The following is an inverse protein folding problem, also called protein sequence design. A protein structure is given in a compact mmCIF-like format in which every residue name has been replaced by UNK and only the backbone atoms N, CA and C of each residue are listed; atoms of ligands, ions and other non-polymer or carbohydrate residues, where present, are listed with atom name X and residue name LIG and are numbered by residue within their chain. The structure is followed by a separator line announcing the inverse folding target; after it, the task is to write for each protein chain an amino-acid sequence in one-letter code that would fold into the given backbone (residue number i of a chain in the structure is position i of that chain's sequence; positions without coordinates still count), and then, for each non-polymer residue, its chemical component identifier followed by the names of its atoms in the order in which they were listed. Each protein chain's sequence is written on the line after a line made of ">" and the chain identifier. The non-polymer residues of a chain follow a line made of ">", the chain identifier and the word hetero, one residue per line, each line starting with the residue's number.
data_IF_563262441348
#
_entry.id   IF_563262441348
#
_cell.length_a   1.000
_cell.length_b   1.000
_cell.length_c   1.000
_cell.angle_alpha   90.00
_cell.angle_beta   90.00
_cell.angle_gamma   90.00
#
_symmetry.space_group_name_H-M   'P 1'
#
loop_
_entity.id
_entity.type
_entity.pdbx_description
1 polymer ?
#
# COMPACT_ATOMS: atom_id res chain seq x y z
N UNK A 1 15.47 -18.04 11.93
CA UNK A 1 14.63 -18.90 11.47
C UNK A 1 13.52 -17.80 10.16
N UNK A 2 13.31 -18.07 9.47
CA UNK A 2 12.39 -17.35 8.54
C UNK A 2 11.10 -17.70 9.03
N UNK A 3 10.48 -16.28 9.30
CA UNK A 3 8.91 -16.06 9.93
C UNK A 3 7.92 -16.93 8.57
N UNK A 4 7.04 -17.36 9.43
CA UNK A 4 6.07 -18.26 8.48
C UNK A 4 5.21 -16.61 7.54
N UNK A 5 5.18 -16.95 6.54
CA UNK A 5 4.11 -15.65 5.71
C UNK A 5 3.31 -16.43 5.11
N UNK A 6 1.79 -15.91 5.02
CA UNK A 6 1.23 -16.05 3.71
C UNK A 6 0.99 -15.64 2.28
N UNK A 7 0.88 -16.62 1.32
CA UNK A 7 0.75 -15.84 0.14
C UNK A 7 -0.77 -15.64 -0.40
N UNK A 8 -1.06 -13.91 -0.21
CA UNK A 8 -2.34 -13.63 -1.10
C UNK A 8 -2.93 -13.87 -2.44
N UNK A 9 -2.96 -15.14 -2.94
CA UNK A 9 -3.03 -15.59 -4.17
C UNK A 9 -4.30 -14.88 -5.00
N UNK A 10 -5.68 -14.18 -3.77
CA UNK A 10 -6.82 -14.01 -4.13
C UNK A 10 -6.16 -12.33 -5.06
N UNK A 11 -5.48 -11.68 -5.01
CA UNK A 11 -4.71 -10.26 -5.17
C UNK A 11 -4.36 -10.82 -6.71
N UNK A 12 -4.19 -12.07 -7.24
CA UNK A 12 -3.55 -12.51 -8.32
C UNK A 12 -4.96 -13.10 -9.06
N UNK A 13 -5.78 -13.18 -8.96
CA UNK A 13 -6.88 -13.59 -9.38
C UNK A 13 -8.03 -12.43 -9.75
N UNK A 14 -8.18 -11.15 -8.77
CA UNK A 14 -9.00 -10.13 -9.47
C UNK A 14 -8.27 -9.36 -10.57
N UNK A 15 -8.78 -8.72 -11.14
CA UNK A 15 -8.09 -8.02 -12.21
C UNK A 15 -8.03 -6.36 -12.22
N UNK A 16 -8.32 -6.22 -11.33
CA UNK A 16 -8.83 -4.30 -11.01
C UNK A 16 -8.25 -3.93 -9.92
N UNK A 17 -7.93 -2.82 -9.80
CA UNK A 17 -7.27 -2.16 -8.51
C UNK A 17 -7.93 -2.13 -7.92
N UNK A 18 -7.45 -2.39 -6.52
CA UNK A 18 -8.25 -2.04 -5.26
C UNK A 18 -7.83 -0.33 -4.64
N UNK A 19 -9.22 0.03 -4.25
CA UNK A 19 -9.02 1.18 -3.46
C UNK A 19 -9.91 1.02 -1.91
N UNK A 20 -9.33 1.39 -0.56
CA UNK A 20 -10.64 1.01 0.64
C UNK A 20 -10.01 1.78 1.46
N UNK A 21 -11.20 1.95 2.25
CA UNK A 21 -10.90 2.43 3.92
C UNK A 21 -11.01 0.68 4.62
N UNK A 22 -9.95 0.84 5.59
CA UNK A 22 -9.81 -0.15 7.06
C UNK A 22 -9.85 0.57 8.07
N UNK A 23 -10.34 -0.10 8.79
CA UNK A 23 -10.40 -0.24 10.43
C UNK A 23 -9.79 -1.13 11.00
N UNK A 24 -8.89 -0.87 12.18
CA UNK A 24 -8.24 -1.32 12.85
C UNK A 24 -7.28 -3.12 12.48
N UNK A 25 -7.14 -2.81 10.97
CA UNK A 25 -6.97 -4.13 10.57
C UNK A 25 -5.18 -5.11 11.12
N UNK A 26 -5.37 -6.19 12.02
CA UNK A 26 -4.25 -6.86 12.29
C UNK A 26 -4.07 -8.02 11.22
N UNK A 27 -3.44 -7.88 10.30
CA UNK A 27 -3.11 -9.04 9.32
C UNK A 27 -2.20 -9.67 9.87
N UNK A 28 -1.55 -10.94 9.84
CA UNK A 28 -0.35 -11.42 10.31
C UNK A 28 0.35 -11.44 8.88
N UNK A 29 1.49 -12.16 9.61
CA UNK A 29 2.93 -11.58 8.03
C UNK A 29 1.86 -12.70 6.94
N UNK A 30 2.27 -11.61 5.93
CA UNK A 30 1.47 -12.27 4.62
C UNK A 30 2.58 -11.32 3.41
N UNK A 31 2.16 -12.27 2.41
CA UNK A 31 3.10 -11.34 1.02
C UNK A 31 2.16 -11.63 -0.09
N UNK A 32 2.17 -10.91 -1.33
CA UNK A 32 1.62 -10.65 -2.40
C UNK A 32 2.43 -9.81 -3.30
N UNK A 33 1.67 -10.25 -4.65
CA UNK A 33 3.03 -9.93 -5.75
C UNK A 33 2.36 -8.49 -6.00
N UNK A 34 1.39 -7.83 -5.61
CA UNK A 34 0.78 -6.14 -5.83
C UNK A 34 2.19 -5.52 -5.10
N UNK A 35 1.99 -4.47 -5.61
CA UNK A 35 2.67 -3.25 -4.38
C UNK A 35 1.36 -2.37 -3.98
N UNK A 36 1.15 -2.55 -2.85
CA UNK A 36 0.39 -1.99 -1.69
C UNK A 36 1.13 -0.73 -0.72
N UNK A 37 0.08 0.07 -1.01
CA UNK A 37 0.35 1.57 -0.21
C UNK A 37 -1.07 1.72 0.41
N UNK A 38 -0.15 2.44 2.09
CA UNK A 38 -1.29 2.20 3.11
C UNK A 38 -1.29 3.70 3.60
N UNK A 39 -2.24 4.65 3.88
CA UNK A 39 -2.15 6.16 3.98
C UNK A 39 -3.11 5.87 5.24
N UNK A 40 -2.07 6.67 6.41
CA UNK A 40 -2.68 6.34 8.01
C UNK A 40 -3.41 7.83 7.68
N UNK A 41 -4.82 7.54 8.31
CA UNK A 41 -5.50 8.94 8.40
C UNK A 41 -5.91 9.13 9.60
N UNK A 42 -5.74 8.28 10.33
CA UNK A 42 -5.85 8.58 12.36
C UNK A 42 -5.29 7.24 13.47
N UNK A 43 -5.40 7.74 14.34
CA UNK A 43 -4.70 6.62 15.14
C UNK A 43 -2.84 6.67 14.93
N UNK A 44 -2.61 4.92 15.54
CA UNK A 44 -0.91 4.87 15.33
C UNK A 44 -1.68 2.78 15.54
N UNK A 45 -0.64 2.31 14.56
CA UNK A 45 -0.29 1.13 14.22
C UNK A 45 1.40 0.83 14.52
N UNK A 46 1.91 -0.47 15.02
CA UNK A 46 3.21 -0.89 14.71
C UNK A 46 3.38 -2.11 13.10
N UNK A 47 3.69 -1.32 12.22
CA UNK A 47 4.09 -2.11 11.06
C UNK A 47 5.54 -3.15 11.00
N UNK A 48 5.48 -3.73 10.37
CA UNK A 48 6.24 -4.85 10.19
C UNK A 48 6.67 -4.99 8.65
N UNK A 49 7.66 -4.50 8.09
CA UNK A 49 7.43 -4.94 6.21
C UNK A 49 9.15 -5.44 6.04
N UNK A 50 9.14 -6.06 4.76
CA UNK A 50 10.62 -7.22 5.55
C UNK A 50 11.78 -7.08 6.54
N UNK A 51 11.28 -7.65 7.70
CA UNK A 51 11.85 -7.29 8.79
C UNK A 51 12.22 -6.17 9.67
N UNK A 52 11.72 -4.83 8.87
CA UNK A 52 12.15 -3.62 9.47
C UNK A 52 10.64 -3.26 10.21
N UNK A 53 10.90 -3.24 11.56
CA UNK A 53 9.72 -2.65 12.25
C UNK A 53 9.83 -1.07 12.42
N UNK A 54 8.09 -0.69 12.88
CA UNK A 54 8.46 0.96 12.60
C UNK A 54 6.63 0.89 13.05
N UNK A 55 6.98 2.31 13.41
CA UNK A 55 5.68 3.19 14.07
C UNK A 55 4.90 4.09 12.93
N UNK A 56 3.89 3.53 12.73
CA UNK A 56 3.06 4.51 11.90
C UNK A 56 2.02 5.24 12.29
N UNK A 57 1.96 6.26 12.15
CA UNK A 57 0.67 7.16 12.77
C UNK A 57 -0.07 8.56 11.23
N UNK A 58 -0.74 8.96 11.83
CA UNK A 58 -1.94 9.59 10.88
C UNK A 58 -0.55 10.63 10.17
N UNK A 59 -0.88 10.48 8.97
CA UNK A 59 -0.20 10.99 7.29
C UNK A 59 0.72 10.54 6.83
N UNK A 60 1.28 9.40 7.74
CA UNK A 60 2.32 8.33 7.16
C UNK A 60 2.07 7.61 6.12
N UNK A 61 3.15 7.39 5.26
CA UNK A 61 2.44 6.06 4.58
C UNK A 61 3.27 4.79 4.66
N UNK A 62 2.89 3.88 4.16
CA UNK A 62 3.70 2.59 4.64
C UNK A 62 3.26 1.97 2.82
N UNK A 63 4.84 1.86 2.86
CA UNK A 63 5.00 1.24 1.24
C UNK A 63 5.47 -0.39 1.40
N UNK A 64 4.88 -1.01 0.84
CA UNK A 64 5.30 -2.72 0.50
C UNK A 64 5.62 -2.90 -1.13
N UNK A 65 6.87 -3.17 -1.41
CA UNK A 65 7.05 -3.72 -2.53
C UNK A 65 6.57 -4.84 -3.12
N UNK A 66 6.44 -5.59 -4.24
CA UNK A 66 6.12 -6.76 -4.60
C UNK A 66 6.57 -7.74 -3.40
N UNK A 67 6.18 -8.68 -3.52
CA UNK A 67 6.62 -9.76 -2.53
C UNK A 67 7.33 -9.69 -1.09
N UNK A 68 6.78 -8.23 -0.75
CA UNK A 68 7.30 -8.02 0.90
C UNK A 68 6.72 -8.34 1.44
N UNK A 69 7.34 -9.16 2.78
CA UNK A 69 6.71 -9.83 3.81
C UNK A 69 6.32 -8.65 4.91
N UNK A 70 4.64 -8.24 5.28
CA UNK A 70 4.35 -7.78 6.07
C UNK A 70 3.29 -8.28 7.08
N UNK A 71 3.30 -7.51 7.71
CA UNK A 71 2.31 -7.43 8.85
C UNK A 71 2.33 -5.84 9.54
N UNK A 72 0.81 -6.14 9.91
CA UNK A 72 0.32 -4.64 10.72
C UNK A 72 -0.44 -4.78 12.20
N UNK A 73 -0.07 -4.19 13.48
CA UNK A 73 -0.66 -4.45 14.94
C UNK A 73 -1.00 -3.13 14.88
N UNK A 74 -2.54 -2.72 15.57
CA UNK A 74 -3.10 -1.78 15.94
C UNK A 74 -2.44 -1.26 17.44
N UNK A 75 -2.47 0.07 17.15
CA UNK A 75 -1.40 0.68 18.69
C UNK A 75 -2.19 2.27 19.14
N UNK A 76 -3.16 2.01 19.89
CA UNK A 76 -4.02 1.07 20.39
C UNK A 76 -4.88 0.90 18.68
N UNK A 77 -5.13 1.69 18.06
CA UNK A 77 -6.02 1.63 17.87
C UNK A 77 -5.76 2.30 15.99
N UNK A 78 -6.06 2.40 14.08
CA UNK A 78 -5.93 3.26 13.79
C UNK A 78 -6.89 2.93 12.48
N UNK A 79 -6.63 3.78 11.33
CA UNK A 79 -7.53 3.96 10.31
C UNK A 79 -6.78 4.14 9.33
N UNK A 80 -6.92 3.79 8.03
CA UNK A 80 -6.08 4.18 6.63
C UNK A 80 -6.80 4.11 5.40
N UNK A 81 -6.36 4.43 4.44
CA UNK A 81 -6.20 4.45 3.21
C UNK A 81 -5.54 3.07 2.33
N UNK A 82 -6.09 2.02 1.78
CA UNK A 82 -5.43 0.88 1.38
C UNK A 82 -5.41 1.30 -0.33
N UNK A 83 -4.33 0.70 -0.93
CA UNK A 83 -4.12 1.15 -2.26
C UNK A 83 -3.55 -0.51 -2.42
N UNK A 84 -4.03 -1.43 -3.39
CA UNK A 84 -3.60 -2.18 -4.04
C UNK A 84 -3.38 -2.39 -5.31
N UNK A 85 -1.51 -2.18 -6.32
CA UNK A 85 -1.40 -1.53 -7.40
C UNK A 85 -0.90 -3.01 -7.94
N UNK A 86 -1.50 -3.66 -9.11
CA UNK A 86 -1.24 -4.55 -10.10
C UNK A 86 -0.11 -3.89 -10.65
N UNK A 87 0.53 -4.98 -11.13
CA UNK A 87 1.34 -4.89 -12.19
C UNK A 87 1.31 -3.97 -13.59
N UNK A 88 -0.19 -4.42 -14.08
CA UNK A 88 -0.68 -3.65 -15.33
C UNK A 88 -0.52 -2.23 -15.37
N UNK A 89 -0.63 -1.72 -13.91
CA UNK A 89 -0.50 -0.35 -13.43
C UNK A 89 0.86 0.42 -12.86
N UNK A 90 1.66 -0.73 -13.06
CA UNK A 90 2.80 0.17 -12.05
C UNK A 90 3.95 -0.21 -13.30
N UNK A 91 3.85 -1.00 -14.44
CA UNK A 91 4.59 -1.18 -15.46
C UNK A 91 4.87 -0.07 -16.51
N UNK A 92 4.96 0.93 -16.12
CA UNK A 92 5.57 1.97 -16.23
C UNK A 92 6.90 2.45 -15.82
N UNK A 93 6.70 1.72 -14.14
CA UNK A 93 8.03 2.33 -13.12
C UNK A 93 8.79 0.64 -13.06
N UNK A 94 8.41 0.00 -13.61
CA UNK A 94 8.75 -1.60 -13.34
C UNK A 94 10.43 -1.39 -13.61
N UNK A 95 11.25 -1.04 -14.64
CA UNK A 95 12.22 -1.67 -14.65
C UNK A 95 13.44 -0.09 -13.32
N UNK A 96 12.29 0.67 -12.75
CA UNK A 96 13.21 1.74 -11.31
C UNK A 96 12.84 0.33 -10.53
N UNK A 97 11.61 0.23 -10.10
CA UNK A 97 11.39 -0.50 -9.03
C UNK A 97 11.95 -2.04 -8.69
N UNK A 98 12.33 -2.73 -10.31
CA UNK A 98 13.39 -3.89 -9.90
C UNK A 98 14.54 -3.63 -9.59
N UNK A 99 15.07 -2.23 -9.17
CA UNK A 99 16.71 -2.20 -9.04
C UNK A 99 16.61 -1.59 -7.18
N UNK A 100 15.57 -0.55 -7.48
CA UNK A 100 15.65 0.38 -6.32
C UNK A 100 13.87 0.09 -5.59
N UNK A 101 13.36 0.41 -4.32
CA UNK A 101 12.16 0.26 -3.85
C UNK A 101 12.56 1.53 -2.42
N UNK A 102 11.00 2.09 -2.30
CA UNK A 102 10.71 2.88 -1.49
C UNK A 102 11.08 2.48 0.32
N UNK A 103 11.38 3.60 0.89
CA UNK A 103 11.46 2.88 2.04
C UNK A 103 10.32 2.14 2.78
N UNK A 104 10.55 1.58 3.62
CA UNK A 104 8.85 0.52 3.99
C UNK A 104 8.01 2.02 5.00
N UNK A 105 8.76 2.75 5.34
CA UNK A 105 7.94 4.52 5.84
C UNK A 105 8.54 5.34 5.26
N UNK A 106 7.58 6.59 4.64
CA UNK A 106 7.36 7.41 4.45
C UNK A 106 7.21 8.18 5.08
N UNK A 107 7.43 9.06 6.22
CA UNK A 107 7.43 9.82 7.18
C UNK A 107 7.07 11.47 7.14
N UNK A 108 7.64 11.87 5.73
CA UNK A 108 7.41 13.03 5.26
C UNK A 108 5.89 13.45 5.22
N UNK A 109 5.32 13.79 6.60
CA UNK A 109 3.87 14.17 6.47
C UNK A 109 3.41 15.19 5.76
N UNK A 110 4.30 16.22 5.58
CA UNK A 110 4.09 17.41 4.47
C UNK A 110 4.13 17.09 3.00
N UNK A 111 4.77 16.22 2.33
CA UNK A 111 4.94 15.83 1.76
C UNK A 111 3.82 14.07 1.41
N UNK A 112 3.37 13.71 2.19
CA UNK A 112 2.35 12.76 2.08
C UNK A 112 1.06 13.06 1.80
N UNK A 113 1.12 14.14 2.43
CA UNK A 113 -0.42 14.98 2.63
C UNK A 113 -0.59 15.49 0.57
N UNK A 114 0.08 15.94 0.35
CA UNK A 114 -0.12 16.16 -1.07
C UNK A 114 -0.05 15.10 -2.07
N UNK A 115 -0.05 13.90 -1.33
CA UNK A 115 -0.65 12.90 -2.05
C UNK A 115 -2.03 12.16 -2.05
N UNK A 116 -2.63 12.48 -0.55
CA UNK A 116 -3.96 12.29 -0.30
C UNK A 116 -4.85 12.51 -1.19
N UNK A 117 -4.69 13.34 -1.62
CA UNK A 117 -6.19 14.09 -3.01
C UNK A 117 -6.48 12.81 -4.45
N UNK A 118 -5.10 12.51 -4.44
CA UNK A 118 -4.70 11.48 -5.68
C UNK A 118 -4.91 10.11 -5.20
N UNK A 119 -4.81 9.80 -4.34
CA UNK A 119 -4.93 8.46 -3.36
C UNK A 119 -6.74 8.19 -3.42
N UNK A 120 -7.42 9.79 -2.96
CA UNK A 120 -8.79 9.77 -2.99
C UNK A 120 -9.74 9.74 -4.00
N UNK A 121 -9.15 10.27 -4.93
CA UNK A 121 -9.50 9.88 -6.73
C UNK A 121 -9.52 9.01 -7.16
N UNK A 122 -8.60 7.72 -6.73
CA UNK A 122 -8.60 6.15 -7.29
C UNK A 122 -9.82 5.67 -6.72
N UNK A 123 -10.84 5.95 -5.76
CA UNK A 123 -11.54 5.48 -5.61
C UNK A 123 -12.90 5.50 -6.63
N UNK A 124 -12.98 6.11 -7.48
CA UNK A 124 -14.28 6.00 -8.40
C UNK A 124 -13.75 5.08 -9.63
N UNK A 125 -12.33 5.57 -9.93
CA UNK A 125 -11.81 4.77 -11.01
C UNK A 125 -12.22 3.25 -10.71
N UNK A 126 -11.60 2.69 -9.73
CA UNK A 126 -11.58 1.59 -8.95
C UNK A 126 -12.53 0.84 -9.07
N UNK A 127 -13.16 1.37 -8.37
CA UNK A 127 -14.78 1.27 -8.72
C UNK A 127 -15.45 1.15 -9.88
N UNK A 128 -15.68 1.56 -11.07
CA UNK A 128 -15.89 2.26 -12.26
C UNK A 128 -14.53 1.28 -13.73
N UNK A 129 -14.01 0.43 -13.29
CA UNK A 129 -12.73 -0.12 -13.74
C UNK A 129 -12.42 0.92 -14.61
N UNK A 130 -11.88 1.64 -14.76
CA UNK A 130 -10.83 2.88 -15.60
C UNK A 130 -10.04 2.87 -15.91
N UNK A 131 -9.39 1.55 -16.16
CA UNK A 131 -7.83 1.40 -16.66
C UNK A 131 -7.01 3.03 -16.46
N UNK A 132 -7.45 3.51 -17.84
CA UNK A 132 -6.46 4.80 -18.42
C UNK A 132 -6.34 6.05 -16.86
N UNK A 133 -7.74 6.08 -16.63
CA UNK A 133 -7.93 7.18 -15.68
C UNK A 133 -6.75 6.60 -14.19
N UNK A 134 -7.12 5.22 -13.93
CA UNK A 134 -6.60 4.55 -12.98
C UNK A 134 -5.06 4.32 -12.79
N UNK A 135 -4.72 3.96 -13.85
CA UNK A 135 -3.32 3.77 -14.00
C UNK A 135 -2.38 5.52 -14.20
N UNK A 136 -2.65 6.85 -15.23
CA UNK A 136 -2.49 8.10 -15.13
C UNK A 136 -2.63 8.66 -13.79
N UNK A 137 -3.56 7.86 -12.59
CA UNK A 137 -3.61 8.87 -11.27
C UNK A 137 -2.35 8.02 -10.46
N UNK A 138 -2.09 6.97 -10.88
CA UNK A 138 -0.93 5.57 -10.14
C UNK A 138 0.51 6.38 -10.41
N UNK A 139 0.41 6.98 -12.27
CA UNK A 139 1.84 7.74 -11.93
C UNK A 139 1.98 8.74 -11.11
N UNK A 140 1.30 9.19 -10.58
CA UNK A 140 1.25 10.72 -10.03
C UNK A 140 1.68 10.25 -9.00
N UNK A 141 1.45 9.41 -8.44
CA UNK A 141 1.61 8.79 -6.93
C UNK A 141 2.53 7.88 -6.73
N UNK A 142 3.45 7.54 -7.35
CA UNK A 142 4.60 6.29 -7.62
C UNK A 142 5.51 7.45 -8.19
#
# INVERSE_FOLDING_TARGET
>A
MKKSAVYEAFHDKEKDLRFFAGDNGNPPPHFHRCIEILYITEGKLLGEVDGQSFYAEKDDIIFVRPCGIHSLTPYPAYKNHVLIIKSAYADDFASVLEKETLPPLLCDKKFNRTILPDLKRLKNPAEQENFLIAKGLIDIII
#
